data_IF_194050504422
#
_entry.id   IF_194050504422
#
_cell.length_a   1.000
_cell.length_b   1.000
_cell.length_c   1.000
_cell.angle_alpha   90.00
_cell.angle_beta   90.00
_cell.angle_gamma   90.00
#
_symmetry.space_group_name_H-M   'P 1'
#
loop_
_entity.id
_entity.type
_entity.pdbx_description
1 polymer ?
#
# COMPACT_ATOMS: atom_id res chain seq x y z
N UNK A 1 16.46 -15.68 17.00
CA UNK A 1 17.72 -14.60 15.98
C UNK A 1 17.78 -13.72 16.80
N UNK A 2 19.78 -13.36 17.09
CA UNK A 2 20.46 -12.44 17.57
C UNK A 2 19.91 -11.16 16.59
N UNK A 3 19.82 -10.06 17.17
CA UNK A 3 19.91 -8.45 16.57
C UNK A 3 21.34 -7.93 15.70
N UNK A 4 22.56 -8.76 16.87
CA UNK A 4 23.03 -8.14 14.98
C UNK A 4 23.16 -9.63 13.99
N UNK A 5 22.30 -10.52 14.00
CA UNK A 5 22.63 -11.51 13.15
C UNK A 5 21.53 -10.96 12.59
N UNK A 6 20.38 -10.36 13.06
CA UNK A 6 19.26 -10.02 12.00
C UNK A 6 19.55 -8.71 11.28
N UNK A 7 20.58 -7.74 11.83
CA UNK A 7 21.61 -6.83 11.49
C UNK A 7 21.96 -7.18 9.75
N UNK A 8 22.77 -7.86 9.92
CA UNK A 8 24.24 -8.10 9.08
C UNK A 8 23.60 -8.98 7.70
N UNK A 9 21.94 -10.55 7.89
CA UNK A 9 21.75 -10.70 7.39
C UNK A 9 20.74 -9.73 6.16
N UNK A 10 20.10 -8.26 6.87
CA UNK A 10 19.42 -7.72 6.17
C UNK A 10 20.14 -6.81 5.56
N UNK A 11 20.94 -6.29 5.99
CA UNK A 11 22.36 -5.49 5.42
C UNK A 11 22.83 -5.99 4.23
N UNK A 12 23.50 -7.40 3.97
CA UNK A 12 23.48 -8.21 2.23
C UNK A 12 22.63 -8.46 1.97
N UNK A 13 21.17 -8.60 2.38
CA UNK A 13 19.76 -9.14 1.31
C UNK A 13 19.75 -7.37 0.61
N UNK A 14 19.68 -6.34 1.23
CA UNK A 14 19.20 -5.28 0.96
C UNK A 14 20.60 -4.83 -0.39
N UNK A 15 21.57 -4.68 0.40
CA UNK A 15 22.59 -4.49 -0.74
C UNK A 15 22.25 -5.61 -1.91
N UNK A 16 22.03 -6.93 -1.74
CA UNK A 16 21.83 -8.04 -3.47
C UNK A 16 20.39 -7.31 -3.98
N UNK A 17 19.48 -7.00 -3.42
CA UNK A 17 18.43 -6.34 -3.91
C UNK A 17 18.46 -5.22 -4.45
N UNK A 18 19.61 -4.57 -4.40
CA UNK A 18 19.40 -2.92 -4.70
C UNK A 18 20.07 -3.05 -5.52
N UNK A 19 21.46 -4.30 -5.73
CA UNK A 19 22.23 -4.41 -6.88
C UNK A 19 21.67 -4.87 -8.08
N UNK A 20 20.89 -6.07 -7.88
CA UNK A 20 19.53 -6.39 -8.68
C UNK A 20 18.49 -5.54 -9.32
N UNK A 21 18.04 -4.73 -8.34
CA UNK A 21 17.27 -4.12 -9.19
C UNK A 21 17.99 -2.64 -9.93
N UNK A 22 19.73 -2.31 -9.61
CA UNK A 22 20.28 -1.40 -10.44
C UNK A 22 20.72 -2.34 -11.85
N UNK A 23 21.12 -3.14 -11.99
CA UNK A 23 21.56 -4.63 -13.20
C UNK A 23 20.26 -4.28 -13.52
N UNK A 24 18.83 -4.37 -13.72
CA UNK A 24 17.43 -4.14 -13.92
C UNK A 24 17.05 -6.20 -13.97
N UNK A 25 17.96 -7.02 -13.09
CA UNK A 25 17.68 -8.11 -12.67
C UNK A 25 16.51 -8.42 -11.96
N UNK A 26 15.19 -7.64 -12.30
CA UNK A 26 14.37 -7.74 -10.92
C UNK A 26 13.61 -8.75 -10.47
N UNK A 27 13.34 -10.29 -11.40
CA UNK A 27 13.55 -11.31 -10.71
C UNK A 27 13.86 -11.37 -9.89
N UNK A 28 14.91 -11.74 -9.97
CA UNK A 28 16.26 -12.09 -8.62
C UNK A 28 15.90 -11.18 -7.40
N UNK A 29 15.63 -9.50 -7.21
CA UNK A 29 15.56 -8.48 -6.84
C UNK A 29 13.94 -9.57 -6.18
N UNK A 30 13.03 -9.83 -6.78
CA UNK A 30 11.65 -9.96 -5.88
C UNK A 30 11.94 -11.35 -5.64
N UNK A 31 12.72 -12.14 -5.73
CA UNK A 31 12.60 -13.75 -5.35
C UNK A 31 13.58 -13.37 -3.70
N UNK A 32 14.54 -12.55 -3.61
CA UNK A 32 15.59 -12.45 -3.01
C UNK A 32 15.00 -11.57 -1.89
N UNK A 33 14.37 -10.50 -2.07
CA UNK A 33 13.16 -9.81 -0.69
C UNK A 33 12.34 -10.96 -0.77
N UNK A 34 11.21 -11.71 -0.84
CA UNK A 34 10.33 -12.46 -0.66
C UNK A 34 10.92 -13.60 0.30
N UNK A 35 12.12 -14.31 0.00
CA UNK A 35 12.61 -15.25 0.64
C UNK A 35 13.10 -14.50 2.01
N UNK A 36 13.14 -13.54 2.06
CA UNK A 36 13.49 -12.81 3.24
C UNK A 36 12.08 -12.36 3.85
N UNK A 37 11.15 -12.23 3.46
CA UNK A 37 10.28 -11.85 4.05
C UNK A 37 9.35 -13.09 4.63
N UNK A 38 9.07 -13.96 3.79
CA UNK A 38 9.08 -15.34 4.42
C UNK A 38 9.62 -15.78 5.61
N UNK A 39 11.13 -15.73 5.72
CA UNK A 39 12.11 -15.71 6.88
C UNK A 39 11.81 -15.09 8.22
N UNK A 40 11.01 -13.62 7.94
CA UNK A 40 10.51 -12.77 9.13
C UNK A 40 9.61 -13.11 9.38
N UNK A 41 8.25 -13.64 8.54
CA UNK A 41 6.92 -13.88 8.77
C UNK A 41 7.18 -16.14 9.62
N UNK A 42 8.46 -16.72 9.65
CA UNK A 42 8.52 -17.85 9.94
C UNK A 42 9.07 -17.74 11.64
N UNK A 43 9.79 -16.52 11.40
CA UNK A 43 9.94 -16.12 13.12
C UNK A 43 9.56 -15.35 13.81
N UNK A 44 8.19 -14.78 13.43
CA UNK A 44 7.09 -14.19 13.90
C UNK A 44 6.48 -15.27 14.20
N UNK A 45 6.21 -16.29 13.47
CA UNK A 45 5.11 -17.54 14.45
C UNK A 45 5.56 -18.40 15.08
N UNK A 46 7.27 -18.63 15.21
CA UNK A 46 7.95 -19.87 15.87
C UNK A 46 8.23 -18.97 17.15
N UNK A 47 8.51 -17.59 17.30
CA UNK A 47 8.66 -17.06 18.45
C UNK A 47 7.99 -17.43 19.81
N UNK A 48 8.67 -17.64 20.43
CA UNK A 48 8.14 -17.12 22.10
C UNK A 48 8.36 -15.92 22.48
N UNK A 49 7.07 -15.50 23.38
CA UNK A 49 6.94 -14.17 24.12
C UNK A 49 7.95 -13.42 24.66
N UNK A 50 8.92 -13.98 25.19
CA UNK A 50 10.11 -13.49 25.87
C UNK A 50 10.86 -12.61 24.97
N UNK A 51 10.98 -12.49 24.02
CA UNK A 51 11.54 -11.48 22.92
C UNK A 51 11.16 -10.37 22.23
N UNK A 52 10.79 -9.37 23.18
CA UNK A 52 9.65 -8.61 22.42
C UNK A 52 10.40 -7.33 20.99
N UNK A 53 11.61 -6.99 21.56
CA UNK A 53 12.37 -6.25 20.91
C UNK A 53 12.62 -6.61 19.57
N UNK A 54 13.33 -7.83 19.58
CA UNK A 54 13.47 -8.72 18.36
C UNK A 54 12.73 -9.09 17.32
N UNK A 55 11.32 -9.29 17.94
CA UNK A 55 9.89 -9.31 17.38
C UNK A 55 9.74 -8.12 16.53
N UNK A 56 10.18 -7.10 16.95
CA UNK A 56 9.32 -5.78 16.63
C UNK A 56 10.59 -5.46 15.35
N UNK A 57 11.96 -5.76 15.84
CA UNK A 57 12.60 -5.23 14.99
C UNK A 57 12.59 -5.89 13.16
N UNK A 58 12.30 -7.49 13.52
CA UNK A 58 12.04 -8.73 12.79
C UNK A 58 10.76 -8.05 11.82
N UNK A 59 9.88 -7.86 12.51
CA UNK A 59 8.41 -7.25 11.88
C UNK A 59 9.06 -6.03 10.83
N UNK A 60 9.50 -5.08 11.91
CA UNK A 60 9.86 -3.83 10.49
C UNK A 60 10.73 -4.29 9.56
N UNK A 61 11.79 -5.02 9.54
CA UNK A 61 12.34 -6.18 8.64
C UNK A 61 11.89 -6.45 7.49
N UNK A 62 10.81 -7.02 7.96
CA UNK A 62 9.70 -7.88 6.94
C UNK A 62 8.87 -6.66 6.20
N UNK A 63 8.39 -5.73 6.93
CA UNK A 63 7.85 -4.49 6.41
C UNK A 63 9.02 -3.73 4.76
N UNK A 64 9.87 -3.33 5.27
CA UNK A 64 10.89 -2.88 4.52
C UNK A 64 11.05 -4.07 3.37
N UNK A 65 11.25 -5.53 3.69
CA UNK A 65 11.80 -6.13 2.40
C UNK A 65 10.61 -6.42 1.28
N UNK A 66 9.03 -6.61 2.01
CA UNK A 66 7.97 -6.28 1.37
C UNK A 66 7.92 -4.97 0.84
N UNK A 67 8.27 -4.07 1.00
CA UNK A 67 8.70 -2.44 -0.14
C UNK A 67 9.10 -2.43 -1.04
N UNK A 68 10.80 -3.56 -0.81
CA UNK A 68 11.56 -3.45 -1.84
C UNK A 68 11.09 -4.54 -2.74
N UNK A 69 10.39 -5.48 -2.38
CA UNK A 69 9.41 -6.16 -3.19
C UNK A 69 8.76 -5.55 -4.36
N UNK A 70 8.12 -5.15 -3.77
CA UNK A 70 7.00 -3.98 -4.47
C UNK A 70 7.62 -3.03 -5.17
N UNK A 71 8.60 -2.08 -5.05
CA UNK A 71 9.57 -1.89 -6.14
C UNK A 71 10.10 -2.40 -6.83
N UNK A 72 10.61 -4.23 -6.61
CA UNK A 72 11.14 -4.30 -7.88
C UNK A 72 9.90 -4.98 -8.72
N UNK A 73 8.59 -5.47 -8.21
CA UNK A 73 7.57 -5.39 -9.21
C UNK A 73 7.34 -4.37 -9.69
N UNK A 74 6.94 -3.03 -9.18
CA UNK A 74 6.82 -2.20 -10.25
C UNK A 74 7.33 -1.48 -11.26
N UNK A 75 8.86 -1.92 -11.28
CA UNK A 75 9.83 -1.92 -11.83
C UNK A 75 9.50 -2.86 -13.34
N UNK A 76 9.23 -3.61 -12.77
CA UNK A 76 8.95 -4.83 -13.85
C UNK A 76 7.46 -4.58 -14.70
N UNK A 77 6.45 -4.09 -13.94
CA UNK A 77 5.45 -3.35 -14.60
C UNK A 77 5.35 -2.55 -15.81
N UNK A 78 6.71 -1.37 -15.27
CA UNK A 78 7.17 -0.36 -16.09
C UNK A 78 8.27 -0.74 -16.99
N UNK A 79 8.77 -2.06 -17.17
CA UNK A 79 9.56 -2.51 -18.09
C UNK A 79 9.30 -1.89 -19.29
N UNK A 80 7.63 -1.81 -20.10
CA UNK A 80 8.11 -1.60 -21.42
C UNK A 80 7.15 0.00 -21.67
N UNK A 81 8.05 0.71 -22.32
CA UNK A 81 7.38 2.26 -22.12
C UNK A 81 6.53 2.54 -22.77
N UNK A 82 5.43 1.51 -23.24
CA UNK A 82 4.24 1.75 -23.60
C UNK A 82 3.26 1.44 -22.52
N UNK A 83 3.60 0.67 -21.49
CA UNK A 83 3.01 0.35 -20.07
C UNK A 83 1.56 1.49 -19.76
N UNK A 84 1.83 2.49 -19.93
CA UNK A 84 1.06 3.50 -19.54
C UNK A 84 -0.43 3.54 -20.53
N UNK A 85 -0.38 2.89 -21.51
CA UNK A 85 -1.72 2.52 -22.47
C UNK A 85 -2.48 1.70 -21.84
N UNK A 86 -2.03 1.07 -21.18
CA UNK A 86 -2.95 -0.35 -20.71
C UNK A 86 -3.58 -0.01 -19.52
N UNK A 87 -4.79 0.23 -19.51
CA UNK A 87 -5.83 0.67 -18.41
C UNK A 87 -5.61 -0.33 -17.25
N UNK A 88 -6.01 -1.61 -17.18
CA UNK A 88 -5.49 -2.72 -16.30
C UNK A 88 -4.26 -2.53 -15.57
N UNK A 89 -3.13 -2.38 -16.20
CA UNK A 89 -1.70 -2.14 -15.49
C UNK A 89 -1.64 -1.24 -15.14
N UNK A 90 -1.72 -0.15 -15.13
CA UNK A 90 -1.92 1.18 -14.79
C UNK A 90 -2.62 1.09 -13.33
N UNK A 91 -4.20 0.54 -13.09
CA UNK A 91 -4.52 0.39 -12.32
C UNK A 91 -3.53 -0.39 -11.56
N UNK A 92 -3.02 -1.64 -11.68
CA UNK A 92 -2.20 -2.32 -11.07
C UNK A 92 -1.21 -1.78 -10.41
N UNK A 93 -0.39 -0.71 -10.71
CA UNK A 93 0.46 0.38 -10.87
C UNK A 93 0.38 0.93 -9.80
N UNK A 94 -0.64 1.77 -9.83
CA UNK A 94 -1.47 2.68 -8.79
C UNK A 94 -1.27 2.10 -7.16
N UNK A 95 -1.86 1.00 -6.97
CA UNK A 95 -1.62 0.49 -6.02
C UNK A 95 -0.54 0.30 -5.72
N UNK A 96 0.48 -0.67 -6.21
CA UNK A 96 1.44 -1.10 -6.01
C UNK A 96 2.43 0.29 -5.58
N UNK A 97 2.28 1.26 -6.15
CA UNK A 97 2.95 2.50 -5.88
C UNK A 97 2.63 2.74 -4.55
N UNK A 98 1.74 3.34 -4.11
CA UNK A 98 1.44 3.57 -2.94
C UNK A 98 1.59 2.23 -1.70
N UNK A 99 1.18 1.17 -1.93
CA UNK A 99 1.81 0.15 -1.58
C UNK A 99 3.05 -0.01 -1.14
N UNK A 100 3.99 0.19 -2.05
CA UNK A 100 5.22 0.36 -1.76
C UNK A 100 5.86 1.92 -1.05
N UNK A 101 5.43 2.94 -1.58
CA UNK A 101 5.70 3.85 -0.31
C UNK A 101 5.44 3.89 0.68
N UNK A 102 4.20 3.58 1.43
CA UNK A 102 3.45 3.91 2.36
C UNK A 102 4.60 2.35 3.44
N UNK A 103 5.00 0.97 2.80
CA UNK A 103 5.99 0.58 3.83
C UNK A 103 7.28 0.96 4.46
N UNK A 104 7.34 1.74 2.63
CA UNK A 104 8.87 2.16 3.06
C UNK A 104 9.38 3.29 3.93
N UNK A 105 8.17 4.30 3.41
CA UNK A 105 8.14 6.18 4.78
C UNK A 105 7.75 5.10 5.84
N UNK A 106 6.81 4.33 6.49
CA UNK A 106 6.94 3.56 7.67
C UNK A 106 8.06 3.33 8.18
N UNK A 107 8.93 2.48 7.40
CA UNK A 107 9.88 2.18 8.10
C UNK A 107 11.12 2.56 7.74
N UNK A 108 11.66 3.49 7.34
CA UNK A 108 12.54 5.29 7.00
C UNK A 108 13.66 4.85 8.05
N UNK A 109 12.81 5.70 9.00
CA UNK A 109 13.92 5.95 10.16
C UNK A 109 14.63 4.64 10.71
N UNK A 110 14.14 3.72 10.59
CA UNK A 110 14.19 2.53 11.89
C UNK A 110 15.39 2.08 10.91
N UNK A 111 14.86 1.70 9.37
CA UNK A 111 16.37 1.16 8.73
C UNK A 111 17.54 1.94 8.56
N UNK A 112 17.20 3.26 8.67
CA UNK A 112 18.26 4.36 7.99
C UNK A 112 19.27 4.64 9.49
N UNK A 113 18.95 3.97 10.69
CA UNK A 113 19.63 3.84 12.03
C UNK A 113 19.71 2.44 12.33
N UNK A 114 19.45 1.08 12.01
CA UNK A 114 19.50 0.10 11.42
C UNK A 114 20.50 -0.34 10.91
N UNK A 115 20.20 -0.40 9.72
CA UNK A 115 20.98 -0.63 8.69
C UNK A 115 22.16 0.16 7.81
N UNK A 116 21.95 1.27 8.13
CA UNK A 116 22.44 2.36 8.31
C UNK A 116 23.31 2.59 6.67
N UNK A 117 22.33 1.79 5.46
CA UNK A 117 22.44 2.42 4.18
C UNK A 117 22.40 3.51 3.80
N UNK A 118 22.95 3.90 2.39
CA UNK A 118 22.07 5.00 1.87
C UNK A 118 21.03 5.21 1.79
N UNK A 119 20.96 6.38 1.62
CA UNK A 119 19.03 7.15 1.56
C UNK A 119 18.88 5.89 0.41
N UNK A 120 17.08 6.05 0.83
CA UNK A 120 15.99 5.39 -0.11
C UNK A 120 15.88 6.43 -1.71
N UNK A 121 16.40 7.55 -1.49
CA UNK A 121 15.81 8.89 -2.53
C UNK A 121 15.72 8.01 -3.69
N UNK A 122 16.61 7.18 -4.33
CA UNK A 122 16.71 6.83 -5.16
C UNK A 122 15.67 5.64 -5.78
N UNK A 123 14.95 5.33 -4.77
CA UNK A 123 13.78 4.32 -5.21
C UNK A 123 12.59 5.17 -4.87
N UNK A 124 12.33 6.10 -3.74
CA UNK A 124 11.15 7.58 -3.74
C UNK A 124 11.45 8.72 -5.43
N UNK A 125 12.72 8.86 -6.17
CA UNK A 125 12.91 9.07 -7.39
C UNK A 125 12.18 8.48 -8.62
N UNK A 126 12.09 7.06 -8.39
CA UNK A 126 12.06 6.07 -9.43
C UNK A 126 10.29 6.32 -9.35
N UNK A 127 9.76 6.64 -7.87
CA UNK A 127 8.09 5.91 -7.59
C UNK A 127 7.76 7.38 -7.95
N UNK A 128 8.29 8.38 -7.98
CA UNK A 128 7.79 10.22 -8.49
C UNK A 128 8.02 10.09 -9.73
N UNK A 129 8.69 9.66 -10.77
CA UNK A 129 8.93 9.62 -11.83
C UNK A 129 7.78 8.81 -12.52
N UNK A 130 7.15 8.00 -12.04
CA UNK A 130 5.73 6.96 -12.54
C UNK A 130 4.59 7.63 -12.17
N UNK A 131 4.44 7.95 -10.82
CA UNK A 131 3.44 8.61 -10.33
C UNK A 131 3.36 10.21 -11.56
N UNK A 132 4.27 10.93 -11.74
CA UNK A 132 4.37 12.09 -12.77
C UNK A 132 3.89 11.68 -14.25
N UNK A 133 4.25 10.39 -14.43
CA UNK A 133 4.16 10.10 -16.01
C UNK A 133 2.69 9.63 -15.90
N UNK A 134 1.66 9.19 -14.68
CA UNK A 134 0.51 8.59 -14.36
C UNK A 134 -0.56 10.30 -14.22
N UNK A 135 0.12 11.35 -14.10
CA UNK A 135 -0.40 12.76 -13.94
C UNK A 135 -0.74 13.07 -15.35
N UNK A 136 0.65 13.11 -15.91
CA UNK A 136 0.90 13.60 -17.34
C UNK A 136 0.00 13.00 -17.53
N UNK A 137 -0.28 12.04 -18.09
CA UNK A 137 -0.95 11.53 -19.51
C UNK A 137 -2.72 11.23 -19.14
N UNK A 138 -3.07 11.07 -17.44
CA UNK A 138 -4.72 11.36 -17.13
C UNK A 138 -4.82 12.24 -16.16
N UNK A 139 -3.94 12.91 -15.95
CA UNK A 139 -4.22 14.48 -14.70
C UNK A 139 -3.95 14.03 -13.41
N UNK A 140 -4.06 14.86 -12.43
CA UNK A 140 -4.16 14.36 -11.18
C UNK A 140 -5.23 14.20 -10.69
N UNK A 141 -6.33 13.55 -10.97
CA UNK A 141 -7.59 12.34 -11.11
C UNK A 141 -8.30 13.41 -9.73
N UNK A 142 -9.75 12.55 -9.75
CA UNK A 142 -10.88 12.94 -8.74
C UNK A 142 -10.41 11.41 -7.99
N UNK A 143 -11.08 11.46 -6.47
CA UNK A 143 -10.69 10.27 -5.63
C UNK A 143 -12.36 10.05 -4.65
N UNK A 144 -12.77 8.94 -4.48
CA UNK A 144 -13.78 8.54 -3.95
C UNK A 144 -13.26 8.57 -2.47
N UNK A 145 -14.23 9.28 -1.43
CA UNK A 145 -13.59 8.95 0.11
C UNK A 145 -14.63 8.87 0.80
N UNK A 146 -14.92 7.72 1.26
CA UNK A 146 -16.06 6.57 1.82
C UNK A 146 -16.43 7.46 3.67
N UNK A 147 -16.86 8.17 4.05
CA UNK A 147 -18.01 8.31 5.42
C UNK A 147 -18.42 7.18 5.78
N UNK A 148 -17.77 6.44 7.18
CA UNK A 148 -18.70 5.35 8.07
C UNK A 148 -18.58 6.13 9.00
N UNK A 149 -19.95 5.67 9.04
CA UNK A 149 -20.70 5.53 11.10
C UNK A 149 -20.00 4.60 11.47
N UNK A 150 -19.56 4.43 12.81
CA UNK A 150 -18.69 3.44 13.76
C UNK A 150 -19.31 3.14 15.09
N UNK A 151 -19.82 2.39 15.74
CA UNK A 151 -20.36 2.60 16.77
C UNK A 151 -19.32 2.05 17.90
N UNK A 152 -18.44 1.16 17.51
CA UNK A 152 -17.21 0.48 18.21
C UNK A 152 -16.06 -0.38 17.57
N UNK A 153 -15.22 0.60 17.44
CA UNK A 153 -13.50 0.11 17.22
C UNK A 153 -12.63 -0.10 18.10
N UNK A 154 -12.34 -1.50 18.03
CA UNK A 154 -11.34 -1.82 19.23
C UNK A 154 -9.40 -1.91 18.37
N UNK A 155 -8.76 -2.11 19.42
CA UNK A 155 -7.57 -2.19 19.41
C UNK A 155 -7.22 -3.84 19.35
N UNK A 156 -6.36 -3.84 18.10
CA UNK A 156 -6.04 -5.66 17.86
C UNK A 156 -4.81 -5.67 18.60
N UNK A 157 -4.51 -5.20 19.76
CA UNK A 157 -3.36 -5.23 20.61
C UNK A 157 -4.15 -5.77 21.71
N UNK A 158 -4.59 -4.67 22.34
CA UNK A 158 -5.45 -4.89 23.86
C UNK A 158 -7.00 -5.89 23.88
N UNK A 159 -7.74 -5.39 22.60
CA UNK A 159 -8.99 -5.69 22.35
C UNK A 159 -10.12 -4.43 23.13
N UNK A 160 -9.17 -3.42 23.75
CA UNK A 160 -9.92 -2.74 24.29
C UNK A 160 -10.94 -1.64 23.02
N UNK A 161 -12.11 -0.61 23.37
CA UNK A 161 -12.31 0.43 22.61
C UNK A 161 -11.35 1.35 22.44
N UNK A 162 -11.08 2.06 21.33
CA UNK A 162 -9.87 2.81 20.79
C UNK A 162 -10.01 3.91 21.57
N UNK A 163 -10.68 4.13 22.27
CA UNK A 163 -11.01 5.61 23.22
C UNK A 163 -10.56 5.27 24.29
N UNK A 164 -10.58 4.11 24.80
CA UNK A 164 -9.78 3.85 25.81
C UNK A 164 -7.91 3.14 26.16
N UNK A 165 -8.33 2.67 25.00
CA UNK A 165 -6.76 1.58 24.64
C UNK A 165 -5.53 3.30 24.84
N UNK A 166 -4.76 2.59 25.35
CA UNK A 166 -3.50 3.07 25.32
C UNK A 166 -1.73 2.91 24.55
N UNK A 167 -2.57 1.88 23.53
CA UNK A 167 -1.67 1.85 22.73
C UNK A 167 -2.13 2.90 21.01
N UNK A 168 -0.61 3.17 20.71
CA UNK A 168 -0.66 4.30 19.60
C UNK A 168 -0.65 3.34 18.47
N UNK A 169 -1.98 4.18 17.67
CA UNK A 169 -2.39 3.14 15.86
C UNK A 169 -1.02 3.06 15.38
N UNK A 170 -0.71 2.47 14.45
CA UNK A 170 0.48 2.55 13.68
C UNK A 170 2.10 1.97 14.77
N UNK A 171 1.81 2.04 15.32
CA UNK A 171 2.85 1.64 16.41
C UNK A 171 3.31 0.17 16.64
N UNK A 172 4.45 -0.30 16.35
CA UNK A 172 4.33 -1.94 16.74
C UNK A 172 4.86 -2.39 18.34
N UNK A 173 3.89 -3.13 19.10
CA UNK A 173 3.65 -4.19 20.09
C UNK A 173 3.95 -5.67 19.63
N UNK A 174 5.13 -5.89 20.51
CA UNK A 174 5.03 -7.17 20.37
C UNK A 174 5.52 -8.32 18.98
N UNK A 175 6.15 -7.70 18.05
CA UNK A 175 5.94 -7.79 16.79
C UNK A 175 3.95 -8.13 15.70
N UNK A 176 3.50 -7.51 16.31
CA UNK A 176 2.06 -6.61 15.61
C UNK A 176 1.74 -5.50 15.54
N UNK A 177 1.61 -4.69 14.21
CA UNK A 177 0.94 -3.13 14.19
C UNK A 177 0.19 -2.89 14.95
N UNK A 178 0.36 -2.47 15.72
CA UNK A 178 -1.48 -1.75 16.45
C UNK A 178 -2.21 -1.13 15.56
N UNK A 179 -3.38 -1.83 15.01
CA UNK A 179 -4.53 -1.27 14.33
C UNK A 179 -5.94 -1.48 14.77
N UNK A 180 -7.06 -0.29 14.08
CA UNK A 180 -8.15 -0.22 14.41
C UNK A 180 -8.87 -1.00 13.76
N UNK A 181 -9.54 -2.00 14.78
CA UNK A 181 -10.52 -3.69 14.31
C UNK A 181 -11.74 -3.13 14.56
N UNK A 182 -12.47 -2.84 12.83
CA UNK A 182 -13.86 -2.12 13.12
C UNK A 182 -14.40 -3.26 12.98
N UNK A 183 -15.37 -3.81 14.00
CA UNK A 183 -16.74 -4.08 14.06
C UNK A 183 -17.70 -4.71 13.30
N UNK A 184 -17.93 -5.18 11.99
CA UNK A 184 -18.47 -5.13 10.54
C UNK A 184 -20.05 -4.76 10.94
N UNK A 185 -20.81 -5.55 12.20
CA UNK A 185 -22.15 -5.42 12.40
C UNK A 185 -22.60 -4.13 12.83
N UNK A 186 -21.44 -3.21 13.15
CA UNK A 186 -21.90 -1.89 14.06
C UNK A 186 -21.22 -0.78 13.41
N UNK A 187 -21.02 -1.05 11.91
CA UNK A 187 -20.82 0.07 11.23
C UNK A 187 -21.34 0.34 9.26
N UNK A 188 -21.70 1.10 9.52
CA UNK A 188 -22.22 1.65 8.41
C UNK A 188 -22.05 2.80 7.63
N UNK A 189 -22.41 2.75 6.27
CA UNK A 189 -21.81 3.89 5.40
C UNK A 189 -22.71 4.78 5.45
N UNK A 190 -22.25 6.41 5.75
CA UNK A 190 -22.75 7.54 5.41
C UNK A 190 -23.13 8.18 4.16
N UNK A 191 -21.51 8.71 3.78
CA UNK A 191 -21.69 9.18 2.05
C UNK A 191 -20.74 8.68 1.50
N UNK A 192 -20.53 8.87 0.13
CA UNK A 192 -19.22 9.18 -0.35
C UNK A 192 -19.17 10.59 -1.17
N UNK A 193 -17.57 11.46 -0.75
CA UNK A 193 -17.69 12.45 -1.20
C UNK A 193 -16.26 12.10 -2.38
N UNK A 194 -16.61 12.92 -3.51
CA UNK A 194 -15.82 12.81 -4.47
C UNK A 194 -14.77 14.26 -3.69
N UNK A 195 -13.59 13.93 -3.94
CA UNK A 195 -12.24 14.74 -3.41
C UNK A 195 -11.23 15.29 -4.72
N UNK A 196 -10.33 16.26 -4.91
CA UNK A 196 -9.15 15.92 -5.29
C UNK A 196 -7.92 15.86 -4.13
N UNK A 197 -8.10 15.72 -3.17
CA UNK A 197 -7.26 15.13 -1.99
C UNK A 197 -7.59 14.19 -1.29
N UNK A 198 -7.49 12.96 -1.56
CA UNK A 198 -7.82 11.92 -0.84
C UNK A 198 -6.82 11.83 0.56
N UNK A 199 -7.26 10.80 1.78
CA UNK A 199 -6.40 10.41 2.82
C UNK A 199 -5.86 9.14 1.94
N UNK A 200 -6.84 7.98 1.15
CA UNK A 200 -6.43 7.08 0.66
C UNK A 200 -6.18 7.34 -1.17
N UNK A 201 -4.91 7.88 -1.94
CA UNK A 201 -4.91 7.82 -3.30
C UNK A 201 -5.40 6.95 -3.80
N UNK A 202 -5.15 5.58 -3.44
CA UNK A 202 -5.53 4.54 -3.97
C UNK A 202 -6.93 4.07 -4.75
N UNK A 203 -8.07 5.37 -4.21
CA UNK A 203 -9.36 5.06 -4.24
C UNK A 203 -9.43 6.45 -5.37
N UNK A 204 -8.59 6.00 -6.35
CA UNK A 204 -9.29 6.89 -7.56
C UNK A 204 -10.07 6.92 -8.47
N UNK A 205 -10.56 7.03 -8.94
CA UNK A 205 -11.50 7.15 -10.35
C UNK A 205 -10.60 7.54 -11.67
N UNK A 206 -10.87 6.64 -12.28
CA UNK A 206 -10.28 6.22 -13.47
C UNK A 206 -11.17 6.35 -14.76
N UNK A 207 -10.96 7.20 -15.94
CA UNK A 207 -11.39 7.31 -17.09
C UNK A 207 -12.24 6.12 -17.37
N UNK A 208 -11.44 5.39 -17.88
CA UNK A 208 -12.25 3.95 -18.48
C UNK A 208 -13.08 3.17 -16.71
N UNK A 209 -12.82 3.61 -16.01
CA UNK A 209 -13.96 2.90 -14.95
C UNK A 209 -15.63 3.87 -15.26
N UNK A 210 -15.46 4.45 -16.14
CA UNK A 210 -17.33 5.08 -16.36
C UNK A 210 -17.64 3.90 -17.83
N UNK A 211 -18.31 3.02 -18.14
CA UNK A 211 -19.05 2.46 -18.99
C UNK A 211 -19.15 3.32 -20.49
N UNK A 212 -19.06 4.45 -20.12
CA UNK A 212 -19.08 5.24 -21.62
C UNK A 212 -18.16 5.59 -22.01
N UNK A 213 -17.00 5.59 -21.55
CA UNK A 213 -15.50 5.81 -21.64
C UNK A 213 -14.86 5.63 -23.17
N UNK A 214 -15.95 4.48 -24.30
CA UNK A 214 -15.23 4.42 -25.54
C UNK A 214 -15.87 5.11 -26.34
N UNK A 215 -17.00 5.72 -25.78
CA UNK A 215 -17.17 7.36 -26.91
C UNK A 215 -17.20 8.45 -26.78
N UNK A 216 -15.84 8.80 -25.41
CA UNK A 216 -15.70 10.16 -25.16
C UNK A 216 -14.54 10.90 -25.94
N UNK A 217 -14.17 10.72 -27.05
CA UNK A 217 -13.16 11.31 -27.86
C UNK A 217 -13.74 12.45 -28.10
N UNK A 218 -15.18 13.35 -28.00
CA UNK A 218 -15.19 14.70 -27.90
C UNK A 218 -15.78 15.09 -26.56
N UNK A 219 -15.47 16.10 -25.74
CA UNK A 219 -16.22 16.78 -24.80
C UNK A 219 -17.35 17.76 -25.67
N UNK A 220 -18.28 17.23 -26.00
CA UNK A 220 -19.56 18.16 -26.21
C UNK A 220 -20.61 17.79 -25.02
N UNK A 221 -20.82 18.49 -23.91
CA UNK A 221 -22.21 18.81 -22.99
C UNK A 221 -23.21 17.65 -23.45
N UNK A 222 -23.57 17.15 -22.69
CA UNK A 222 -25.17 16.71 -21.60
C UNK A 222 -25.25 15.55 -22.59
N UNK A 223 -25.05 13.91 -22.15
CA UNK A 223 -26.48 13.31 -21.84
C UNK A 223 -26.37 12.19 -20.95
N UNK A 224 -27.53 12.67 -19.99
CA UNK A 224 -27.50 11.51 -18.57
C UNK A 224 -27.63 10.41 -18.77
N UNK A 225 -27.05 9.99 -18.13
CA UNK A 225 -26.93 8.76 -17.37
C UNK A 225 -25.34 8.24 -16.98
N UNK A 226 -25.20 8.89 -15.73
CA UNK A 226 -23.55 8.62 -15.45
C UNK A 226 -23.92 7.53 -14.32
N UNK A 227 -23.33 6.42 -14.36
CA UNK A 227 -22.76 5.01 -13.56
C UNK A 227 -21.10 5.20 -13.91
N UNK A 228 -20.69 4.76 -12.63
CA UNK A 228 -19.20 4.37 -12.77
C UNK A 228 -19.60 3.14 -11.65
N UNK A 229 -19.15 2.19 -12.70
CA UNK A 229 -18.77 0.99 -12.28
C UNK A 229 -17.25 0.14 -11.53
N UNK A 230 -17.45 -0.13 -10.36
CA UNK A 230 -16.45 -1.04 -10.02
C UNK A 230 -15.63 -0.35 -9.81
N UNK A 231 -15.29 1.22 -9.17
CA UNK A 231 -14.62 1.72 -8.41
C UNK A 231 -14.02 1.68 -7.19
N UNK A 232 -13.13 1.31 -6.33
CA UNK A 232 -12.30 1.25 -5.37
C UNK A 232 -13.08 2.25 -4.39
N UNK A 233 -13.91 2.14 -3.33
CA UNK A 233 -14.35 3.21 -2.63
C UNK A 233 -13.90 3.14 -1.22
N UNK A 234 -13.14 1.83 -1.05
CA UNK A 234 -11.76 1.59 0.46
C UNK A 234 -11.06 0.73 0.27
N UNK A 235 -9.83 1.18 0.25
CA UNK A 235 -8.82 -0.21 0.13
C UNK A 235 -8.57 -0.21 1.58
N UNK A 236 -8.15 -1.62 1.96
CA UNK A 236 -7.64 -1.99 3.63
C UNK A 236 -6.25 -2.48 3.07
N UNK A 237 -5.43 -1.46 2.75
CA UNK A 237 -4.18 -1.54 3.30
C UNK A 237 -4.02 -1.98 4.39
N UNK A 238 -2.42 -3.35 4.25
CA UNK A 238 -1.85 -3.25 5.95
C UNK A 238 -0.42 -3.54 5.11
N UNK A 239 0.01 -2.91 6.31
CA UNK A 239 1.75 -2.65 6.45
C UNK A 239 2.00 -4.37 6.59
N UNK A 240 2.05 -4.97 6.95
CA UNK A 240 2.15 -6.33 7.60
C UNK A 240 1.25 -7.59 6.61
N UNK A 241 0.86 -7.12 5.51
CA UNK A 241 -0.20 -8.51 4.56
C UNK A 241 0.52 -9.26 4.70
N UNK A 242 1.92 -9.26 4.66
CA UNK A 242 2.70 -10.47 4.49
C UNK A 242 2.35 -11.65 5.77
N UNK A 243 1.89 -11.16 6.96
CA UNK A 243 1.28 -11.91 8.31
C UNK A 243 0.17 -12.59 7.97
N UNK A 244 -0.94 -11.63 7.02
CA UNK A 244 -2.39 -11.90 7.37
C UNK A 244 -3.17 -12.38 5.78
N UNK A 245 -2.32 -12.35 4.94
CA UNK A 245 -2.60 -12.55 3.34
C UNK A 245 -2.77 -10.51 3.10
N UNK A 246 -2.59 -11.19 1.34
CA UNK A 246 -2.68 -9.26 0.60
C UNK A 246 -3.60 -8.51 1.36
N UNK A 247 -3.89 -7.53 1.64
CA UNK A 247 -4.99 -6.62 1.76
C UNK A 247 -5.80 -6.56 0.42
N UNK A 248 -6.82 -6.34 0.71
CA UNK A 248 -8.26 -6.67 -0.11
C UNK A 248 -8.95 -5.51 -0.07
N UNK A 249 -9.35 -4.90 -1.56
CA UNK A 249 -10.09 -3.65 -1.80
C UNK A 249 -11.44 -4.14 -2.17
N UNK A 250 -12.08 -2.82 -1.49
CA UNK A 250 -13.71 -3.15 -1.43
C UNK A 250 -13.93 -2.47 -2.70
N UNK A 251 -14.23 -3.09 -3.53
CA UNK A 251 -15.05 -2.75 -4.82
C UNK A 251 -16.23 -2.77 -4.76
N UNK A 252 -16.81 -1.22 -4.94
CA UNK A 252 -18.50 -1.14 -5.34
C UNK A 252 -18.94 -0.40 -6.41
N UNK A 253 -19.97 -0.52 -7.10
CA UNK A 253 -20.88 0.22 -7.64
C UNK A 253 -21.25 1.16 -7.24
N UNK A 254 -20.92 2.26 -7.82
CA UNK A 254 -21.25 3.64 -7.18
C UNK A 254 -22.21 4.79 -8.51
N UNK A 255 -23.14 4.64 -8.04
CA UNK A 255 -24.54 5.18 -9.18
C UNK A 255 -23.96 7.06 -8.86
N UNK A 256 -23.13 7.72 -9.68
CA UNK A 256 -23.35 9.30 -9.35
C UNK A 256 -23.48 10.03 -9.98
N UNK A 257 -24.40 10.70 -9.01
CA UNK A 257 -25.56 11.87 -10.40
C UNK A 257 -24.39 12.96 -10.30
N UNK A 258 -23.99 13.73 -11.28
CA UNK A 258 -22.99 15.08 -11.43
C UNK A 258 -24.08 16.42 -11.46
N UNK A 259 -24.86 16.09 -11.52
CA UNK A 259 -26.10 17.37 -11.19
C UNK A 259 -26.51 17.96 -10.07
N UNK A 260 -25.66 17.18 -9.10
CA UNK A 260 -26.21 17.48 -7.40
C UNK A 260 -24.90 18.71 -6.68
N UNK A 261 -23.74 18.65 -7.66
CA UNK A 261 -22.26 18.71 -7.25
C UNK A 261 -21.98 20.39 -7.71
#
# INVERSE_FOLDING_TARGET
MDKDALKDISVSTYLCCASYIKSNELAKAISKARYFVEKCQSFLFEGNESEYENRNNVLQCGIFFRGIQNFAYLKQMTISSDWITFPELVDQIWFEIWDCKERLEYTSSFINSFIKTDNLDWIFDDINSICQDIYKEYGHGLYLSPGILVEKITCNICGQDIRACEHITKKIYSGRVCEKVLHRQKAGGNHVIITERPDDPRCRLWPWQNPDHLLYKQWPWQTEKEFVEAVCVLYNFRLDDFMHGAGCGIKARVKINWNTL
#
